data_IF_622278226672
#
_entry.id   IF_622278226672
#
_cell.length_a   1.000
_cell.length_b   1.000
_cell.length_c   1.000
_cell.angle_alpha   90.00
_cell.angle_beta   90.00
_cell.angle_gamma   90.00
#
_symmetry.space_group_name_H-M   'P 1'
#
loop_
_entity.id
_entity.type
_entity.pdbx_description
1 polymer ?
#
# COMPACT_ATOMS: atom_id res chain seq x y z
N UNK A 1 10.35 -12.23 -3.98
CA UNK A 1 9.11 -11.78 -3.05
C UNK A 1 7.61 -11.33 -3.33
N UNK A 2 7.80 -10.40 -4.34
CA UNK A 2 6.51 -9.64 -4.67
C UNK A 2 5.46 -10.50 -5.44
N UNK A 3 6.64 -11.24 -6.23
CA UNK A 3 5.84 -12.18 -7.51
C UNK A 3 5.31 -13.42 -6.28
N UNK A 4 5.46 -13.99 -5.48
CA UNK A 4 4.97 -15.38 -4.82
C UNK A 4 3.85 -14.30 -3.62
N UNK A 5 3.96 -13.23 -3.24
CA UNK A 5 2.53 -12.47 -2.40
C UNK A 5 1.58 -12.68 -3.61
N UNK A 6 2.27 -12.18 -4.95
CA UNK A 6 0.65 -12.06 -6.02
C UNK A 6 0.38 -13.63 -6.74
N UNK A 7 0.91 -15.04 -5.96
CA UNK A 7 0.50 -16.30 -6.75
C UNK A 7 -0.76 -16.28 -6.23
N UNK A 8 -1.87 -16.09 -7.42
CA UNK A 8 -3.40 -16.69 -7.41
C UNK A 8 -3.34 -18.27 -7.04
N UNK A 9 -2.78 -19.20 -8.06
CA UNK A 9 -2.49 -20.35 -8.35
C UNK A 9 -2.52 -20.71 -6.60
N UNK A 10 -1.40 -20.73 -6.08
CA UNK A 10 -0.94 -21.51 -4.36
C UNK A 10 -1.81 -20.79 -3.79
N UNK A 11 -3.19 -19.89 -3.86
CA UNK A 11 -3.78 -19.16 -3.17
C UNK A 11 -3.49 -18.33 -1.97
N UNK A 12 -2.03 -17.81 -1.98
CA UNK A 12 -1.26 -17.09 -1.21
C UNK A 12 -1.90 -15.34 -1.73
N UNK A 13 -1.82 -15.01 -2.93
CA UNK A 13 -3.39 -14.01 -3.23
C UNK A 13 -4.38 -14.72 -3.48
N UNK A 14 -5.19 -13.88 -2.75
CA UNK A 14 -6.61 -13.82 -2.71
C UNK A 14 -7.65 -12.99 -3.05
N UNK A 15 -8.02 -13.00 -4.74
CA UNK A 15 -9.57 -11.76 -5.12
C UNK A 15 -10.34 -11.32 -4.14
N UNK A 16 -11.16 -10.30 -4.22
CA UNK A 16 -11.62 -9.71 -3.50
C UNK A 16 -13.31 -10.04 -2.97
N UNK A 17 -13.36 -11.28 -3.61
CA UNK A 17 -14.71 -11.96 -4.18
C UNK A 17 -14.38 -13.28 -2.86
N UNK A 18 -13.10 -13.86 -3.02
CA UNK A 18 -12.66 -15.35 -2.29
C UNK A 18 -13.67 -14.72 -0.69
N UNK A 19 -14.04 -15.58 -0.22
CA UNK A 19 -14.23 -16.00 1.09
C UNK A 19 -13.41 -15.35 2.12
N UNK A 20 -11.71 -15.41 2.34
CA UNK A 20 -10.73 -15.32 2.58
C UNK A 20 -9.82 -14.28 1.92
N UNK A 21 -10.17 -13.08 1.62
CA UNK A 21 -9.93 -12.35 0.54
C UNK A 21 -8.33 -11.72 1.42
N UNK A 22 -7.12 -11.56 0.01
CA UNK A 22 -6.05 -11.07 0.95
C UNK A 22 -6.45 -9.13 0.97
N UNK A 23 -6.56 -8.92 2.35
CA UNK A 23 -6.40 -7.70 2.90
C UNK A 23 -5.41 -6.30 2.68
N UNK A 24 -4.37 -7.16 2.38
CA UNK A 24 -2.92 -6.36 2.10
C UNK A 24 -1.65 -7.39 2.07
N UNK A 25 -0.56 -6.46 1.19
CA UNK A 25 0.87 -7.11 1.83
C UNK A 25 1.52 -6.39 1.76
N UNK A 26 2.91 -7.46 2.43
CA UNK A 26 3.78 -6.42 2.77
C UNK A 26 5.44 -7.07 2.58
N UNK A 27 6.53 -6.66 2.50
CA UNK A 27 7.60 -6.94 2.39
C UNK A 27 8.26 -6.07 3.41
N UNK A 28 9.41 -7.10 4.38
CA UNK A 28 10.29 -6.07 5.33
C UNK A 28 11.81 -6.67 4.25
N UNK A 29 13.00 -5.69 4.33
CA UNK A 29 14.31 -5.80 4.21
C UNK A 29 14.83 -5.45 5.50
N UNK A 30 15.75 -6.17 6.00
CA UNK A 30 15.94 -5.73 7.24
C UNK A 30 18.10 -5.45 7.24
N UNK A 31 18.44 -4.44 7.37
CA UNK A 31 20.19 -4.41 7.75
C UNK A 31 20.52 -5.14 8.98
N UNK A 32 21.73 -6.01 8.66
CA UNK A 32 22.46 -6.25 9.89
C UNK A 32 22.79 -5.09 10.49
N UNK A 33 22.91 -5.00 11.95
CA UNK A 33 23.31 -3.81 13.27
C UNK A 33 24.64 -3.01 12.75
N UNK A 34 25.37 -3.80 12.18
CA UNK A 34 26.86 -3.22 11.53
C UNK A 34 27.09 -2.76 10.02
N UNK A 35 25.81 -2.83 9.20
CA UNK A 35 25.69 -2.25 8.09
C UNK A 35 25.40 -0.77 7.79
N UNK A 36 25.51 -0.54 7.06
CA UNK A 36 25.54 0.97 6.58
C UNK A 36 24.02 1.07 5.71
N UNK A 37 23.66 -0.06 5.49
CA UNK A 37 22.28 0.05 4.58
C UNK A 37 21.52 0.23 5.80
N UNK A 38 20.05 0.94 5.25
CA UNK A 38 19.01 1.25 5.72
C UNK A 38 17.85 -0.10 5.54
N UNK A 39 17.15 -0.22 6.59
CA UNK A 39 15.97 -0.96 6.65
C UNK A 39 15.08 -0.72 5.19
N UNK A 40 14.27 -0.96 5.01
CA UNK A 40 13.19 -0.77 3.77
C UNK A 40 12.17 -2.03 3.86
N UNK A 41 11.11 -1.35 4.09
CA UNK A 41 9.49 -1.79 4.13
C UNK A 41 8.57 -1.43 3.26
N UNK A 42 7.68 -2.51 2.54
CA UNK A 42 7.29 -2.33 1.63
C UNK A 42 5.59 -2.58 1.67
N UNK A 43 4.69 -1.72 1.29
CA UNK A 43 3.25 -1.82 1.84
C UNK A 43 2.18 -2.04 0.56
N UNK A 44 1.48 -3.07 0.20
CA UNK A 44 0.37 -2.71 -0.63
C UNK A 44 -0.65 -1.60 -0.01
N UNK A 45 -1.02 -1.70 1.13
CA UNK A 45 -2.33 -1.26 1.59
C UNK A 45 -3.37 -0.83 0.95
N UNK A 46 -3.72 -2.00 -0.07
CA UNK A 46 -5.17 -2.30 -0.79
C UNK A 46 -5.07 -3.43 -0.82
N UNK A 47 -6.13 -4.09 -0.82
CA UNK A 47 -6.32 -5.62 -0.92
C UNK A 47 -5.58 -6.26 -2.52
N UNK A 48 -5.90 -7.97 -2.45
CA UNK A 48 -5.12 -8.14 -3.28
C UNK A 48 -3.99 -7.82 -4.62
N UNK A 49 -2.55 -8.47 -4.07
CA UNK A 49 -1.63 -7.78 -4.27
C UNK A 49 -1.15 -8.06 -5.78
N UNK A 50 -2.24 -9.19 -6.63
CA UNK A 50 -1.90 -9.06 -8.12
C UNK A 50 -2.83 -7.94 -8.84
N UNK A 51 -3.19 -7.18 -7.97
CA UNK A 51 -4.35 -6.05 -8.60
C UNK A 51 -3.75 -4.92 -7.28
N UNK A 52 -2.86 -4.57 -6.80
CA UNK A 52 -2.21 -3.73 -6.23
C UNK A 52 -0.78 -3.42 -6.11
N UNK A 53 -0.17 -2.53 -5.74
CA UNK A 53 1.16 -1.82 -5.87
C UNK A 53 1.96 -1.67 -4.22
N UNK A 54 3.11 -2.25 -4.64
CA UNK A 54 4.19 -2.14 -2.88
C UNK A 54 4.75 -0.64 -3.27
N UNK A 55 4.74 0.09 -2.15
CA UNK A 55 5.58 0.90 -1.93
C UNK A 55 6.42 1.04 -0.79
N UNK A 56 7.68 1.40 -0.97
CA UNK A 56 8.50 1.94 -0.06
C UNK A 56 8.16 2.58 1.38
N UNK A 57 8.70 1.86 2.18
CA UNK A 57 9.04 2.82 4.09
C UNK A 57 10.20 2.51 4.06
N UNK A 58 10.95 3.64 4.28
CA UNK A 58 11.91 3.91 5.41
C UNK A 58 12.51 4.82 6.26
N UNK A 59 12.12 4.53 7.25
CA UNK A 59 12.35 5.10 8.60
C UNK A 59 13.27 5.93 8.95
N UNK A 60 12.68 7.42 8.65
CA UNK A 60 13.36 8.77 9.01
C UNK A 60 12.89 9.47 10.20
N UNK A 61 13.48 10.63 10.63
CA UNK A 61 12.96 11.42 11.65
C UNK A 61 11.77 11.84 11.25
N UNK A 62 11.26 12.38 9.83
CA UNK A 62 10.31 13.13 10.05
C UNK A 62 9.35 12.33 8.92
N UNK A 63 9.29 11.23 8.83
CA UNK A 63 8.44 10.63 7.94
C UNK A 63 7.04 11.37 7.92
N UNK A 64 6.29 11.91 6.46
CA UNK A 64 5.09 12.31 6.23
C UNK A 64 4.53 11.23 5.63
N UNK A 65 3.19 10.80 6.59
CA UNK A 65 2.15 10.05 5.97
C UNK A 65 0.90 10.88 5.30
N UNK A 66 0.55 10.60 4.29
CA UNK A 66 -0.99 10.54 3.02
C UNK A 66 -1.46 10.71 4.63
N UNK A 67 -2.82 11.77 3.88
CA UNK A 67 -4.27 11.55 4.61
C UNK A 67 -5.15 10.55 4.16
N UNK A 68 -4.72 9.94 2.98
CA UNK A 68 -5.74 9.30 1.80
C UNK A 68 -5.53 7.71 2.50
N UNK A 69 -4.63 7.51 3.57
CA UNK A 69 -4.37 5.81 4.48
C UNK A 69 -4.55 6.11 5.73
N UNK A 70 -5.23 7.40 5.68
CA UNK A 70 -5.98 7.85 7.45
C UNK A 70 -7.01 7.06 7.43
N UNK A 71 -7.36 6.07 8.30
CA UNK A 71 -9.09 6.02 8.32
C UNK A 71 -9.85 6.84 9.32
N UNK A 72 -10.97 7.22 9.44
CA UNK A 72 -11.92 7.96 9.50
C UNK A 72 -12.06 8.05 10.94
N UNK A 73 -12.02 9.06 11.79
CA UNK A 73 -11.86 9.36 13.31
C UNK A 73 -13.43 9.46 13.66
N UNK A 74 -13.77 9.11 14.65
CA UNK A 74 -15.37 9.12 15.22
C UNK A 74 -15.06 9.90 16.45
N UNK A 75 -15.51 11.28 16.64
CA UNK A 75 -15.90 11.18 18.46
C UNK A 75 -16.50 9.69 19.02
N UNK A 76 -15.56 10.13 20.36
CA UNK A 76 -15.65 9.37 21.40
C UNK A 76 -17.10 8.21 21.74
N UNK A 77 -18.05 9.37 21.79
CA UNK A 77 -19.88 9.27 22.18
C UNK A 77 -20.30 8.90 21.33
N UNK A 78 -19.36 8.40 19.69
CA UNK A 78 -20.39 8.28 18.39
C UNK A 78 -19.53 6.84 18.20
N UNK A 79 -18.03 6.60 18.67
CA UNK A 79 -17.08 4.89 17.99
C UNK A 79 -17.85 4.05 18.67
N UNK A 80 -18.16 3.33 18.41
CA UNK A 80 -18.67 1.76 18.53
C UNK A 80 -17.56 1.11 19.53
N UNK A 81 -16.45 1.16 19.28
CA UNK A 81 -15.64 0.22 19.68
C UNK A 81 -15.35 0.95 21.56
N UNK A 82 -15.80 2.20 21.31
CA UNK A 82 -15.76 3.38 22.56
C UNK A 82 -16.95 3.13 23.49
N UNK A 83 -18.31 3.48 22.86
CA UNK A 83 -19.55 3.50 23.65
C UNK A 83 -20.04 2.09 24.17
N UNK A 84 -20.15 1.71 25.11
CA UNK A 84 -20.45 0.62 26.05
C UNK A 84 -22.26 0.65 26.03
N UNK A 85 -22.79 -0.81 25.44
CA UNK A 85 -22.02 -1.58 25.08
C UNK A 85 -21.55 -1.40 23.80
N UNK A 86 -20.15 -2.04 23.53
CA UNK A 86 -19.06 -2.04 22.69
C UNK A 86 -20.12 -2.88 21.33
N UNK A 87 -19.84 -2.35 20.09
CA UNK A 87 -19.81 -2.74 18.61
C UNK A 87 -21.43 -3.07 18.32
N UNK A 88 -22.16 -1.94 19.16
CA UNK A 88 -23.67 -2.44 18.74
C UNK A 88 -23.90 -1.52 17.38
N UNK A 89 -23.34 -1.33 16.20
CA UNK A 89 -23.40 -0.73 15.43
C UNK A 89 -22.19 -0.79 14.88
N UNK A 90 -22.31 -0.76 13.06
CA UNK A 90 -20.98 -0.81 12.51
C UNK A 90 -20.67 0.58 11.38
N UNK A 91 -19.26 0.84 11.55
CA UNK A 91 -19.09 2.10 10.91
C UNK A 91 -18.14 1.89 9.95
N UNK A 92 -17.90 2.76 8.81
CA UNK A 92 -17.11 2.33 7.71
C UNK A 92 -15.99 3.42 7.98
N UNK A 93 -14.66 2.19 8.20
CA UNK A 93 -13.20 3.15 8.47
C UNK A 93 -12.60 2.69 7.34
N UNK A 94 -12.79 2.52 6.11
CA UNK A 94 -12.22 2.65 5.19
C UNK A 94 -11.46 4.01 4.43
N UNK A 95 -10.16 4.02 4.59
CA UNK A 95 -9.41 5.00 4.29
C UNK A 95 -9.99 5.13 2.98
N UNK A 96 -9.65 6.62 2.53
CA UNK A 96 -9.84 6.94 0.46
C UNK A 96 -9.06 6.01 -0.02
N UNK A 97 -8.04 5.35 -0.11
CA UNK A 97 -6.89 4.66 -0.92
C UNK A 97 -7.73 3.54 -1.26
N UNK A 98 -8.22 2.92 -0.05
CA UNK A 98 -8.67 1.55 0.07
C UNK A 98 -10.29 1.72 -0.67
N UNK A 99 -10.85 2.95 -0.44
CA UNK A 99 -12.27 2.71 -1.11
C UNK A 99 -12.23 3.21 -2.53
N UNK A 100 -10.97 3.84 -3.04
CA UNK A 100 -10.77 4.30 -4.30
C UNK A 100 -10.08 2.97 -5.51
N UNK A 101 -9.69 2.27 -4.69
CA UNK A 101 -8.99 0.93 -4.87
C UNK A 101 -10.26 0.06 -5.51
N UNK A 102 -11.05 -0.44 -4.15
CA UNK A 102 -12.03 -1.31 -4.25
C UNK A 102 -13.26 -1.00 -5.42
N UNK A 103 -13.53 0.76 -5.95
CA UNK A 103 -14.31 1.33 -7.09
C UNK A 103 -13.48 1.04 -8.45
N UNK A 104 -12.06 0.93 -8.06
CA UNK A 104 -11.30 0.01 -9.50
C UNK A 104 -11.04 -0.91 -9.89
N UNK A 105 -11.88 -1.74 -8.74
CA UNK A 105 -11.36 -3.04 -8.62
C UNK A 105 -11.53 -4.13 -9.86
N UNK A 106 -13.06 -3.91 -9.91
CA UNK A 106 -13.78 -4.35 -11.38
C UNK A 106 -13.36 -4.32 -12.32
N UNK A 107 -12.83 -2.88 -12.98
CA UNK A 107 -12.18 -2.68 -14.29
C UNK A 107 -10.55 -3.26 -14.06
N UNK A 108 -9.59 -3.71 -13.07
CA UNK A 108 -8.20 -3.85 -13.07
C UNK A 108 -8.95 -5.56 -12.98
N UNK A 109 -9.49 -6.07 -12.82
CA UNK A 109 -9.53 -7.36 -12.44
C UNK A 109 -10.08 -8.24 -13.80
N UNK A 110 -10.17 -6.96 -14.25
CA UNK A 110 -11.23 -7.63 -15.85
C UNK A 110 -10.01 -7.35 -17.33
N UNK A 111 -11.13 -8.07 -18.08
CA UNK A 111 -10.02 -8.21 -19.50
C UNK A 111 -10.30 -7.06 -19.94
N UNK A 112 -10.85 -5.97 -19.54
CA UNK A 112 -10.74 -4.22 -19.99
C UNK A 112 -9.56 -3.60 -20.36
N UNK A 113 -9.10 -3.72 -21.22
CA UNK A 113 -7.87 -3.26 -22.26
C UNK A 113 -6.91 -1.98 -21.20
N UNK A 114 -8.36 -0.86 -20.47
CA UNK A 114 -7.53 0.05 -19.79
C UNK A 114 -7.68 -0.48 -18.46
N UNK A 115 -8.13 -1.58 -18.36
CA UNK A 115 -7.84 -1.84 -16.84
C UNK A 115 -6.10 -2.69 -16.88
N UNK A 116 -5.63 -3.49 -17.83
CA UNK A 116 -4.75 -4.08 -18.30
C UNK A 116 -3.93 -3.14 -18.06
N UNK A 117 -3.73 -1.50 -19.22
CA UNK A 117 -3.16 -0.65 -19.64
C UNK A 117 -2.75 -0.31 -18.00
N UNK A 118 -3.63 0.05 -16.78
CA UNK A 118 -3.08 0.51 -15.83
C UNK A 118 -2.62 -0.12 -14.81
N UNK A 119 -3.05 -1.24 -14.58
CA UNK A 119 -2.06 -2.38 -13.71
C UNK A 119 -0.69 -2.15 -14.50
N UNK A 120 -0.36 -2.68 -16.08
CA UNK A 120 0.78 -2.64 -16.35
C UNK A 120 1.43 -1.86 -16.30
N UNK A 121 1.41 -0.09 -16.39
CA UNK A 121 1.44 1.13 -16.06
C UNK A 121 2.47 1.10 -14.59
N UNK A 122 1.56 1.24 -13.81
CA UNK A 122 1.35 1.11 -12.37
C UNK A 122 2.49 -0.58 -11.67
N UNK A 123 2.57 -1.52 -12.34
CA UNK A 123 4.12 -2.17 -11.72
C UNK A 123 4.92 -2.26 -12.74
N UNK A 124 5.34 -1.24 -13.79
CA UNK A 124 6.53 -0.45 -14.37
C UNK A 124 6.45 -0.08 -13.42
N UNK A 125 6.21 0.93 -13.06
CA UNK A 125 6.20 1.91 -11.89
C UNK A 125 7.20 1.73 -10.37
N UNK A 126 6.25 0.34 -9.77
CA UNK A 126 6.79 0.03 -8.99
C UNK A 126 7.70 -0.87 -8.80
N UNK A 127 8.45 -1.60 -10.35
CA UNK A 127 9.90 -1.98 -10.79
C UNK A 127 10.98 -1.37 -10.64
N UNK A 128 10.71 -0.08 -11.05
CA UNK A 128 11.39 0.98 -11.28
C UNK A 128 11.80 1.90 -10.14
N UNK A 129 10.79 1.50 -8.95
CA UNK A 129 11.13 2.16 -7.82
C UNK A 129 11.49 1.01 -6.87
N UNK A 130 11.50 -0.15 -6.81
CA UNK A 130 12.41 -1.33 -6.94
C UNK A 130 13.80 -0.94 -6.67
N UNK A 131 14.11 -0.76 -8.08
CA UNK A 131 15.70 -0.49 -8.52
C UNK A 131 16.37 0.58 -8.17
N UNK A 132 15.70 1.85 -7.94
CA UNK A 132 15.94 2.89 -7.05
C UNK A 132 15.69 2.99 -5.79
N UNK A 133 15.13 2.40 -5.51
CA UNK A 133 14.89 2.18 -3.54
C UNK A 133 16.56 0.95 -3.34
N UNK A 134 16.83 -0.06 -3.79
CA UNK A 134 17.74 -0.92 -3.74
C UNK A 134 19.42 -0.32 -4.00
N UNK A 135 19.52 0.56 -5.02
CA UNK A 135 20.51 2.10 -4.94
C UNK A 135 20.56 2.62 -3.86
N UNK A 136 19.04 3.15 -3.63
CA UNK A 136 19.25 4.10 -2.52
C UNK A 136 19.52 3.65 -0.77
N UNK A 137 19.13 2.76 -1.09
CA UNK A 137 19.09 1.74 0.61
C UNK A 137 20.71 0.96 0.95
N UNK A 138 21.24 0.79 -0.07
CA UNK A 138 22.94 0.39 0.40
C UNK A 138 23.72 1.36 0.09
N UNK A 139 23.75 2.95 -0.66
CA UNK A 139 24.28 4.01 -0.24
C UNK A 139 23.31 5.05 0.84
N UNK A 140 22.63 4.75 1.47
CA UNK A 140 21.98 5.01 2.52
C UNK A 140 22.73 5.85 3.47
N UNK A 141 22.37 7.24 3.77
CA UNK A 141 23.70 7.89 5.12
C UNK A 141 22.30 9.07 5.24
N UNK A 142 22.84 9.81 6.76
CA UNK A 142 22.11 10.17 7.81
C UNK A 142 20.70 11.74 7.10
N UNK A 143 22.20 12.11 6.01
CA UNK A 143 21.89 13.46 5.23
C UNK A 143 21.13 13.60 4.16
N UNK A 144 21.06 11.97 3.45
CA UNK A 144 20.03 11.70 2.67
C UNK A 144 18.34 11.10 3.35
N UNK A 145 18.26 10.89 4.41
CA UNK A 145 17.29 10.57 5.13
C UNK A 145 15.55 11.71 4.62
N UNK A 146 16.02 12.76 4.23
CA UNK A 146 15.52 14.07 4.14
C UNK A 146 14.55 13.50 2.69
N UNK A 147 15.48 12.65 1.73
CA UNK A 147 14.83 12.42 0.16
C UNK A 147 13.84 11.52 0.63
N UNK A 148 13.85 10.84 1.39
CA UNK A 148 12.59 9.82 1.68
C UNK A 148 11.38 10.04 2.66
N UNK A 149 11.65 11.39 3.50
CA UNK A 149 10.61 11.92 3.62
C UNK A 149 9.16 11.69 3.70
N UNK A 150 8.91 12.17 2.47
CA UNK A 150 7.79 12.42 1.73
C UNK A 150 7.31 11.33 0.49
N UNK A 151 8.59 10.27 0.40
CA UNK A 151 8.68 8.87 -0.56
C UNK A 151 7.31 7.84 -0.73
N UNK A 152 6.42 7.82 0.73
CA UNK A 152 5.44 7.21 0.70
C UNK A 152 4.26 7.52 0.43
N UNK A 153 3.80 8.79 1.15
CA UNK A 153 3.30 9.82 0.87
C UNK A 153 3.00 10.27 -0.54
N UNK A 154 3.90 10.42 -1.26
CA UNK A 154 3.87 10.80 -2.99
C UNK A 154 3.59 9.24 -3.74
N UNK A 155 3.87 8.15 -3.30
CA UNK A 155 3.64 6.91 -4.03
C UNK A 155 1.99 6.62 -3.74
N UNK A 156 1.78 7.12 -2.30
CA UNK A 156 0.01 6.78 -2.41
C UNK A 156 -0.64 7.49 -2.96
N UNK A 157 -0.18 9.01 -2.99
CA UNK A 157 -1.13 10.05 -3.89
C UNK A 157 -0.62 9.79 -5.34
N UNK A 158 0.08 9.14 -5.77
CA UNK A 158 0.26 9.19 -7.30
C UNK A 158 -0.50 7.94 -7.49
N UNK A 159 -0.08 6.84 -6.87
CA UNK A 159 -1.38 5.65 -7.14
C UNK A 159 -2.69 5.79 -7.67
N UNK A 160 -3.32 6.86 -5.84
CA UNK A 160 -4.60 7.29 -6.40
C UNK A 160 -4.91 7.88 -7.57
N UNK A 161 -4.14 8.63 -8.13
CA UNK A 161 -4.31 9.15 -9.84
C UNK A 161 -5.23 8.46 -10.41
N UNK A 162 -4.60 7.13 -10.67
CA UNK A 162 -5.02 5.78 -11.35
C UNK A 162 -6.30 5.48 -10.75
N UNK A 163 -6.89 5.61 -10.12
CA UNK A 163 -8.27 5.07 -9.44
C UNK A 163 -9.24 6.34 -9.72
N UNK A 164 -9.24 7.53 -10.29
CA UNK A 164 -9.77 8.35 -10.64
C UNK A 164 -10.75 7.77 -12.07
N UNK A 165 -11.35 6.90 -11.94
CA UNK A 165 -12.09 6.34 -12.95
C UNK A 165 -13.42 7.21 -12.94
N UNK A 166 -13.57 7.98 -14.49
CA UNK A 166 -15.16 8.59 -14.13
C UNK A 166 -15.70 7.78 -15.15
#
# INVERSE_FOLDING_TARGET
MFQVLRDCDSEICRGQDHEFPTAGSQVSVLASPDSMRSCCHWFTGTPDPAHSVFKPFVFCSSNRISRHIVSPVFPDNEDPAKVKPRFQKVVNRCHTLYTKHQKAYPLLTSDNPKGQEIISVLRRLETQCVQDMESFVENFTSDKAKEVEDLFKDLVESEMKFYYIK
#
